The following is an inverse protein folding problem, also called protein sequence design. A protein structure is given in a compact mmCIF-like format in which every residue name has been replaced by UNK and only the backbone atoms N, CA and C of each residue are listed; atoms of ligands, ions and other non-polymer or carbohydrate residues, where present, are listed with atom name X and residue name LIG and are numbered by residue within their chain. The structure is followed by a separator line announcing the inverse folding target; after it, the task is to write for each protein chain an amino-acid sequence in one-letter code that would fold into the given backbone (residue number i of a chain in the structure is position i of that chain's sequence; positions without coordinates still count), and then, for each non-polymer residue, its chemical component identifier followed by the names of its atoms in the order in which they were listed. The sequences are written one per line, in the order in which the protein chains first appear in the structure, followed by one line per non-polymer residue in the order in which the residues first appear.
data_IF_403005964252
#
_entry.id   IF_403005964252
#
_cell.length_a   1.000
_cell.length_b   1.000
_cell.length_c   1.000
_cell.angle_alpha   90.00
_cell.angle_beta   90.00
_cell.angle_gamma   90.00
#
_symmetry.space_group_name_H-M   'P 1'
#
loop_
_entity.id
_entity.type
_entity.pdbx_description
1 polymer ?
#
# COMPACT_ATOMS: atom_id res chain seq x y z
N UNK A 1 66.28 -38.90 20.62
CA UNK A 1 64.79 -38.57 19.39
C UNK A 1 63.65 -38.00 20.33
N UNK A 2 63.40 -36.95 19.66
CA UNK A 2 61.94 -36.58 20.58
C UNK A 2 60.78 -37.28 20.04
N UNK A 3 60.14 -37.82 21.22
CA UNK A 3 58.73 -38.04 20.67
C UNK A 3 57.87 -37.25 20.73
N UNK A 4 57.74 -38.28 19.50
CA UNK A 4 56.27 -37.13 18.87
C UNK A 4 55.11 -37.48 19.45
N UNK A 5 54.53 -36.39 19.77
CA UNK A 5 53.32 -36.01 20.68
C UNK A 5 52.20 -35.95 19.67
N UNK A 6 51.37 -36.11 19.02
CA UNK A 6 50.22 -36.12 18.19
C UNK A 6 50.30 -35.85 17.17
N UNK A 7 51.08 -37.01 16.67
CA UNK A 7 51.00 -36.83 14.95
C UNK A 7 50.05 -36.89 14.37
N UNK A 8 48.26 -37.21 14.48
CA UNK A 8 47.51 -37.07 13.67
C UNK A 8 46.01 -36.96 14.94
N UNK A 9 46.19 -35.53 14.89
CA UNK A 9 44.86 -35.08 15.65
C UNK A 9 43.70 -34.44 14.89
N UNK A 10 42.65 -35.15 14.39
CA UNK A 10 41.12 -34.51 13.76
C UNK A 10 40.54 -33.60 14.47
N UNK A 11 41.13 -32.51 15.19
CA UNK A 11 40.22 -31.68 16.14
C UNK A 11 39.48 -30.56 15.50
N UNK A 12 38.26 -30.56 16.03
CA UNK A 12 37.13 -30.08 15.51
C UNK A 12 37.40 -28.46 16.21
N UNK A 13 36.89 -27.42 15.35
CA UNK A 13 36.93 -26.05 15.89
C UNK A 13 35.71 -25.45 15.77
N UNK A 14 35.25 -24.91 16.15
CA UNK A 14 33.90 -23.76 15.76
C UNK A 14 33.97 -22.43 15.87
N UNK A 15 33.39 -21.14 15.76
CA UNK A 15 33.27 -20.40 15.79
C UNK A 15 34.38 -19.40 15.65
N UNK A 16 34.29 -17.84 15.75
CA UNK A 16 35.21 -17.26 14.92
C UNK A 16 36.28 -17.09 15.85
N UNK A 17 37.62 -16.68 15.42
CA UNK A 17 39.03 -16.61 15.60
C UNK A 17 39.19 -15.45 15.68
N UNK A 18 39.83 -14.83 16.83
CA UNK A 18 40.25 -12.99 16.92
C UNK A 18 39.38 -11.98 15.72
N UNK A 19 38.28 -12.56 15.18
CA UNK A 19 37.29 -11.43 13.88
C UNK A 19 38.00 -11.53 12.88
N UNK A 20 39.08 -12.71 12.05
CA UNK A 20 39.75 -13.11 11.28
C UNK A 20 39.69 -14.33 10.62
N UNK A 21 39.34 -15.33 11.21
CA UNK A 21 38.95 -16.55 10.68
C UNK A 21 37.20 -17.18 12.23
N UNK A 22 36.51 -18.05 11.03
CA UNK A 22 35.37 -18.32 11.34
C UNK A 22 35.41 -19.95 10.92
N UNK A 23 35.96 -21.04 11.78
CA UNK A 23 35.92 -22.12 11.79
C UNK A 23 34.58 -23.01 11.76
N UNK A 24 33.83 -24.04 11.00
CA UNK A 24 32.76 -24.72 11.21
C UNK A 24 32.76 -25.95 10.45
N UNK A 25 31.84 -26.67 10.65
CA UNK A 25 31.30 -27.76 9.61
C UNK A 25 30.92 -27.74 8.29
N UNK A 26 31.13 -27.92 7.73
CA UNK A 26 30.44 -27.91 5.85
C UNK A 26 30.37 -29.11 5.57
N UNK A 27 28.95 -29.93 5.35
CA UNK A 27 28.79 -30.89 4.04
C UNK A 27 29.87 -32.00 4.70
N UNK A 28 29.85 -32.29 6.14
CA UNK A 28 31.31 -33.27 6.50
C UNK A 28 32.57 -32.91 6.70
N UNK A 29 33.07 -31.62 6.15
CA UNK A 29 34.63 -31.04 6.04
C UNK A 29 34.65 -30.24 6.93
N UNK A 30 35.74 -30.19 7.81
CA UNK A 30 35.79 -29.01 9.15
C UNK A 30 36.46 -27.83 8.19
N UNK A 31 35.83 -26.68 7.84
CA UNK A 31 36.21 -26.03 7.27
C UNK A 31 36.48 -24.64 7.75
N UNK A 32 36.98 -23.96 7.13
CA UNK A 32 37.91 -22.53 7.49
C UNK A 32 37.55 -21.43 6.52
N UNK A 33 36.42 -20.29 7.26
CA UNK A 33 36.43 -18.95 5.99
C UNK A 33 37.21 -18.23 6.90
N UNK A 34 37.47 -16.90 5.97
CA UNK A 34 37.77 -15.24 6.65
C UNK A 34 36.66 -14.68 7.09
N UNK A 35 36.44 -13.82 8.24
CA UNK A 35 35.94 -13.31 8.78
C UNK A 35 35.37 -12.00 8.03
N UNK A 36 34.26 -12.27 7.45
CA UNK A 36 33.83 -10.81 6.67
C UNK A 36 32.46 -10.50 7.60
N UNK A 37 32.67 -9.28 7.50
CA UNK A 37 31.71 -8.60 8.04
C UNK A 37 30.78 -7.67 6.88
N UNK A 38 29.83 -8.36 6.22
CA UNK A 38 28.97 -7.62 5.16
C UNK A 38 29.16 -6.42 5.34
N UNK A 39 29.46 -5.30 3.90
CA UNK A 39 29.41 -4.25 4.25
C UNK A 39 27.72 -3.81 3.92
N UNK A 40 27.51 -3.25 5.21
CA UNK A 40 25.94 -2.89 4.67
C UNK A 40 25.87 -1.45 4.34
N UNK A 41 26.10 -1.25 3.17
CA UNK A 41 25.99 0.46 2.75
C UNK A 41 24.87 1.07 2.79
N UNK A 42 24.72 2.39 3.53
CA UNK A 42 23.52 3.05 4.01
C UNK A 42 23.48 4.25 2.52
N UNK A 43 23.60 3.96 1.29
CA UNK A 43 23.82 4.61 0.34
C UNK A 43 22.21 5.85 0.17
N UNK A 44 22.16 6.56 -0.55
CA UNK A 44 21.03 7.81 -0.64
C UNK A 44 19.71 6.98 -1.03
N UNK A 45 19.87 6.26 -1.98
CA UNK A 45 19.14 5.56 -3.08
C UNK A 45 18.62 4.30 -1.83
N UNK A 46 19.22 3.51 -1.32
CA UNK A 46 18.73 2.95 -0.48
C UNK A 46 18.06 3.50 0.80
N UNK A 47 18.23 4.71 1.77
CA UNK A 47 17.47 5.52 2.60
C UNK A 47 16.24 6.12 1.71
N UNK A 48 16.21 5.94 0.40
CA UNK A 48 15.11 6.98 -0.03
C UNK A 48 14.23 5.80 -0.21
N UNK A 49 14.59 4.65 -0.54
CA UNK A 49 13.19 3.44 -0.32
C UNK A 49 12.78 2.98 0.66
N UNK A 50 13.94 3.46 1.75
CA UNK A 50 13.10 3.29 3.01
C UNK A 50 12.63 4.30 3.49
N UNK A 51 12.51 5.13 2.87
CA UNK A 51 12.03 6.63 3.56
C UNK A 51 10.97 6.30 2.59
N UNK A 52 10.06 6.04 1.25
CA UNK A 52 9.20 5.49 0.93
C UNK A 52 8.33 4.87 1.91
N UNK A 53 8.83 3.69 2.46
CA UNK A 53 8.05 2.89 3.24
C UNK A 53 7.71 3.03 4.43
N UNK A 54 8.44 4.10 4.81
CA UNK A 54 8.26 4.43 6.34
C UNK A 54 7.21 5.60 6.28
N UNK A 55 7.36 5.95 5.51
CA UNK A 55 5.97 7.24 5.02
C UNK A 55 4.73 6.32 4.79
N UNK A 56 4.18 5.44 3.51
CA UNK A 56 3.62 4.93 3.71
C UNK A 56 3.19 4.25 4.62
N UNK A 57 3.33 3.57 5.79
CA UNK A 57 3.20 2.81 7.06
C UNK A 57 2.59 4.26 7.67
N UNK A 58 3.41 5.30 8.00
CA UNK A 58 3.12 6.60 8.87
C UNK A 58 1.71 7.06 8.38
N UNK A 59 1.50 6.85 7.23
CA UNK A 59 0.03 7.86 6.39
C UNK A 59 -1.06 6.71 6.78
N UNK A 60 -1.10 5.17 6.58
CA UNK A 60 -1.91 4.32 6.99
C UNK A 60 -1.89 4.34 8.19
N UNK A 61 -1.07 4.30 9.10
CA UNK A 61 -1.43 4.40 10.78
C UNK A 61 -2.24 5.93 11.22
N UNK A 62 -1.56 7.04 10.51
CA UNK A 62 -2.74 8.28 10.43
C UNK A 62 -4.03 7.76 10.34
N UNK A 63 -4.60 7.53 8.78
CA UNK A 63 -5.47 7.48 8.54
C UNK A 63 -6.53 6.54 9.43
N UNK A 64 -5.86 5.31 10.03
CA UNK A 64 -6.53 4.39 11.09
C UNK A 64 -6.79 4.67 12.50
N UNK A 65 -5.64 5.87 12.68
CA UNK A 65 -5.48 6.81 14.05
C UNK A 65 -6.74 8.03 14.27
N UNK A 66 -7.24 8.51 13.15
CA UNK A 66 -8.17 9.60 12.60
C UNK A 66 -9.66 8.93 13.77
N UNK A 67 -9.57 9.92 14.21
CA UNK A 67 -10.73 9.98 15.51
C UNK A 67 -12.20 9.98 14.53
N UNK A 68 -12.50 10.44 13.31
CA UNK A 68 -13.80 10.90 13.01
C UNK A 68 -14.20 10.48 11.94
N UNK A 69 -12.87 10.01 10.85
CA UNK A 69 -13.16 9.35 9.48
C UNK A 69 -11.68 8.13 10.01
N UNK A 70 -12.03 7.30 10.38
CA UNK A 70 -10.38 6.10 10.83
C UNK A 70 -10.96 5.12 9.31
N UNK A 71 -9.89 5.17 8.71
CA UNK A 71 -9.86 3.86 7.65
C UNK A 71 -9.36 2.58 8.55
N UNK A 72 -10.74 1.80 8.54
CA UNK A 72 -11.55 0.82 8.96
C UNK A 72 -12.05 0.01 8.14
N UNK A 73 -13.14 -1.55 8.67
CA UNK A 73 -13.17 -3.02 7.81
C UNK A 73 -13.70 -2.49 6.36
N UNK A 74 -13.75 -1.80 6.21
CA UNK A 74 -14.79 -1.23 4.64
C UNK A 74 -13.62 -0.80 4.18
N UNK A 75 -12.64 0.38 4.26
CA UNK A 75 -11.66 0.36 3.43
C UNK A 75 -10.62 -0.67 3.32
N UNK A 76 -10.54 -1.50 4.37
CA UNK A 76 -9.49 -2.47 4.34
C UNK A 76 -9.94 -3.69 3.15
N UNK A 77 -11.59 -3.59 3.49
CA UNK A 77 -12.30 -4.80 2.31
C UNK A 77 -11.77 -4.18 0.67
N UNK A 78 -12.10 -3.24 0.83
CA UNK A 78 -12.07 -1.75 -0.43
C UNK A 78 -10.58 -2.36 -1.13
N UNK A 79 -9.54 -2.11 -0.29
CA UNK A 79 -8.13 -2.55 -0.82
C UNK A 79 -7.56 -3.76 -1.43
N UNK A 80 -8.60 -4.11 -0.48
CA UNK A 80 -8.47 -6.20 -0.86
C UNK A 80 -9.14 -6.31 -2.27
N UNK A 81 -10.35 -5.88 -2.40
CA UNK A 81 -11.24 -5.52 -4.04
C UNK A 81 -9.92 -4.90 -4.84
N UNK A 82 -8.95 -3.90 -4.84
CA UNK A 82 -8.28 -3.27 -5.23
C UNK A 82 -7.15 -4.33 -6.02
N UNK A 83 -6.86 -5.03 -5.21
CA UNK A 83 -5.25 -6.08 -5.14
C UNK A 83 -6.20 -7.34 -6.19
N UNK A 84 -7.26 -7.83 -5.93
CA UNK A 84 -7.89 -8.77 -6.71
C UNK A 84 -7.60 -8.59 -8.01
N UNK A 85 -8.49 -6.92 -8.58
CA UNK A 85 -8.63 -6.89 -9.63
C UNK A 85 -7.27 -6.22 -10.22
N UNK A 86 -6.31 -5.95 -9.93
CA UNK A 86 -4.83 -5.76 -10.16
C UNK A 86 -4.30 -7.06 -10.60
N UNK A 87 -4.91 -8.15 -10.04
CA UNK A 87 -4.50 -9.65 -10.34
C UNK A 87 -3.07 -9.96 -9.05
N UNK A 88 -3.27 -9.32 -8.33
CA UNK A 88 -2.02 -9.26 -7.54
C UNK A 88 -2.42 -9.97 -5.92
N UNK A 89 -2.05 -10.58 -5.77
CA UNK A 89 -2.06 -11.43 -4.35
C UNK A 89 -1.50 -10.73 -2.78
N UNK A 90 -1.91 -9.87 -2.59
CA UNK A 90 -1.46 -9.14 -1.69
C UNK A 90 -2.29 -8.85 -0.85
N UNK A 91 -2.38 -8.43 0.90
CA UNK A 91 -3.31 -8.10 1.71
C UNK A 91 -3.99 -6.42 1.60
N UNK A 92 -4.52 -5.85 1.92
CA UNK A 92 -5.50 -4.85 1.65
C UNK A 92 -4.36 -3.62 2.27
N UNK A 93 -2.98 -3.87 3.26
CA UNK A 93 -2.06 -3.34 3.57
C UNK A 93 -1.13 -3.50 2.74
N UNK A 94 -0.64 -3.89 2.18
CA UNK A 94 0.84 -4.36 1.44
C UNK A 94 -0.26 -3.16 -0.28
N UNK A 95 -1.36 -3.46 -0.41
CA UNK A 95 -2.02 -2.65 -1.61
C UNK A 95 -2.02 -1.27 -1.16
N UNK A 96 -2.14 -0.78 -0.13
CA UNK A 96 -2.16 0.80 0.18
C UNK A 96 -0.38 1.15 -0.19
N UNK A 97 -0.11 0.29 0.64
CA UNK A 97 1.85 0.54 1.16
C UNK A 97 2.12 0.68 -0.75
N UNK A 98 1.62 -0.37 -1.17
CA UNK A 98 2.25 -0.29 -3.20
C UNK A 98 1.74 0.77 -3.83
N UNK A 99 0.36 1.21 -3.49
CA UNK A 99 -0.02 2.46 -4.07
C UNK A 99 0.91 3.56 -3.70
N UNK A 100 0.90 3.87 -2.66
CA UNK A 100 1.94 4.77 -1.75
C UNK A 100 3.49 4.95 -2.57
N UNK A 101 3.66 3.57 -2.26
CA UNK A 101 5.44 3.62 -3.11
C UNK A 101 5.57 4.19 -5.05
N UNK A 102 4.28 3.44 -5.55
CA UNK A 102 4.39 3.77 -6.90
C UNK A 102 4.22 4.96 -7.11
N UNK A 103 3.02 5.96 -6.43
CA UNK A 103 2.93 7.35 -6.49
C UNK A 103 4.48 8.37 -5.98
N UNK A 104 5.12 8.04 -4.94
CA UNK A 104 6.30 8.29 -4.36
C UNK A 104 6.93 8.72 -5.82
N UNK A 105 7.32 7.35 -6.34
CA UNK A 105 8.35 7.23 -7.28
C UNK A 105 7.99 8.17 -8.33
N UNK A 106 6.77 8.02 -8.49
CA UNK A 106 6.14 9.06 -10.22
C UNK A 106 6.43 10.19 -9.79
N UNK A 107 7.19 10.73 -8.44
CA UNK A 107 7.45 12.18 -7.48
C UNK A 107 5.84 12.89 -8.02
N UNK A 108 4.99 12.25 -7.48
CA UNK A 108 3.52 12.51 -6.80
C UNK A 108 3.47 12.43 -5.35
N UNK A 109 1.93 13.21 -5.13
CA UNK A 109 1.65 12.91 -3.93
C UNK A 109 0.99 12.11 -3.10
N UNK A 110 1.05 11.14 -2.73
CA UNK A 110 0.37 9.78 -2.09
C UNK A 110 -0.43 10.54 -1.33
N UNK A 111 -1.77 9.54 -1.47
CA UNK A 111 -3.29 9.79 -0.59
C UNK A 111 -3.55 8.15 -0.14
N UNK A 112 -3.75 8.33 1.14
CA UNK A 112 -4.83 7.06 1.67
C UNK A 112 -6.30 7.61 2.26
N UNK A 113 -7.29 7.02 1.35
CA UNK A 113 -8.58 6.92 1.46
C UNK A 113 -8.84 6.15 2.61
N UNK A 114 -10.13 7.09 3.49
CA UNK A 114 -10.70 5.86 4.26
C UNK A 114 -11.81 6.58 4.66
N UNK A 115 -13.16 5.72 5.35
CA UNK A 115 -14.08 6.10 5.64
C UNK A 115 -15.29 6.78 4.20
N UNK A 116 -15.25 5.60 3.25
CA UNK A 116 -16.12 6.17 2.54
C UNK A 116 -17.71 5.60 2.96
N UNK A 117 -18.73 6.46 3.09
CA UNK A 117 -20.02 6.64 3.17
C UNK A 117 -21.21 7.24 2.31
N UNK A 118 -22.57 6.21 2.16
CA UNK A 118 -22.94 6.67 1.24
C UNK A 118 -24.44 6.73 2.23
N UNK A 119 -24.34 8.30 1.82
CA UNK A 119 -25.83 8.62 3.13
C UNK A 119 -26.87 8.63 1.84
N UNK A 120 -26.72 8.05 0.78
CA UNK A 120 -28.16 8.07 -0.12
C UNK A 120 -28.03 7.22 -1.11
N UNK A 121 -28.44 6.55 -1.27
CA UNK A 121 -28.19 5.13 -2.97
C UNK A 121 -29.07 4.99 -3.74
N UNK A 122 -29.96 5.96 -3.60
CA UNK A 122 -30.81 5.92 -4.94
C UNK A 122 -30.33 6.50 -5.88
N UNK A 123 -30.87 5.49 -7.13
CA UNK A 123 -29.83 5.80 -8.46
C UNK A 123 -30.19 7.64 -8.89
N UNK A 124 -31.21 7.97 -8.70
CA UNK A 124 -31.20 9.69 -9.14
C UNK A 124 -30.65 10.26 -8.11
N UNK A 125 -30.52 10.45 -7.09
CA UNK A 125 -29.81 10.89 -6.02
C UNK A 125 -28.86 10.42 -5.17
N UNK A 126 -27.77 10.17 -5.73
CA UNK A 126 -26.15 9.59 -4.78
C UNK A 126 -25.92 10.36 -4.09
N UNK A 127 -25.77 10.30 -2.63
CA UNK A 127 -24.91 10.98 -2.32
C UNK A 127 -23.73 10.29 -1.37
N UNK A 128 -22.17 10.20 -1.60
CA UNK A 128 -21.20 9.90 -0.83
C UNK A 128 -20.01 10.54 -1.00
N UNK A 129 -19.04 10.30 0.46
CA UNK A 129 -18.19 10.75 0.69
C UNK A 129 -16.87 10.14 1.02
N UNK A 130 -15.56 10.51 0.73
CA UNK A 130 -14.34 9.95 0.90
C UNK A 130 -13.64 11.17 1.53
N UNK A 131 -13.12 10.69 2.55
CA UNK A 131 -12.50 11.02 3.44
C UNK A 131 -10.48 11.12 3.11
N UNK A 132 -9.54 12.41 3.16
CA UNK A 132 -7.99 12.43 2.32
C UNK A 132 -7.51 12.13 3.20
N UNK A 133 -5.83 11.40 3.07
CA UNK A 133 -5.15 10.90 4.34
C UNK A 133 -3.91 11.55 3.06
N UNK A 134 -3.87 12.85 2.76
CA UNK A 134 -2.69 13.17 1.99
C UNK A 134 -1.56 13.04 2.86
N UNK A 135 -0.50 12.75 2.19
CA UNK A 135 1.11 13.24 2.94
C UNK A 135 1.20 14.04 2.53
N UNK A 136 1.27 15.55 1.40
CA UNK A 136 1.22 16.76 1.53
C UNK A 136 -0.21 17.18 1.64
N UNK A 137 -0.97 17.97 2.31
CA UNK A 137 -2.42 18.03 2.27
C UNK A 137 -2.71 19.64 1.62
N UNK A 138 -3.83 19.44 0.92
CA UNK A 138 -4.45 20.32 -0.22
C UNK A 138 -3.80 20.02 -1.24
N UNK A 139 -3.45 18.64 -2.14
CA UNK A 139 -2.40 18.59 -3.11
C UNK A 139 -3.94 18.12 -4.13
N UNK A 140 -4.80 17.54 -3.57
CA UNK A 140 -5.74 16.78 -4.46
C UNK A 140 -6.65 18.09 -4.32
N UNK A 141 -6.86 18.26 -6.36
CA UNK A 141 -7.65 19.65 -6.39
C UNK A 141 -8.92 19.07 -7.82
N UNK A 142 -8.47 17.51 -8.40
CA UNK A 142 -9.29 16.91 -9.23
C UNK A 142 -9.79 15.41 -9.39
N UNK A 143 -10.66 14.80 -9.53
CA UNK A 143 -11.10 13.37 -9.54
C UNK A 143 -12.27 12.77 -9.92
N UNK A 144 -12.33 12.02 -10.27
CA UNK A 144 -13.71 11.12 -9.86
C UNK A 144 -13.92 10.03 -9.78
N UNK A 145 -15.40 9.93 -9.52
CA UNK A 145 -16.06 8.10 -8.98
C UNK A 145 -16.33 7.43 -9.92
N UNK A 146 -15.25 6.56 -10.22
CA UNK A 146 -15.68 5.31 -11.40
C UNK A 146 -16.91 4.70 -11.32
N UNK A 147 -17.66 4.12 -11.20
CA UNK A 147 -18.77 3.10 -11.12
C UNK A 147 -18.91 1.81 -12.07
N UNK A 148 -19.00 0.76 -11.98
CA UNK A 148 -19.68 0.15 -12.93
C UNK A 148 -20.66 -1.73 -11.67
N UNK A 149 -20.92 -2.35 -12.94
CA UNK A 149 -22.09 -3.16 -12.42
C UNK A 149 -20.82 -4.36 -11.95
N UNK A 150 -19.30 -4.54 -11.96
CA UNK A 150 -18.60 -5.29 -11.55
C UNK A 150 -16.71 -4.41 -11.06
N UNK A 151 -16.30 -4.91 -10.27
CA UNK A 151 -15.16 -4.77 -9.51
C UNK A 151 -14.20 -4.47 -10.34
N UNK A 152 -14.05 -5.30 -11.97
CA UNK A 152 -13.66 -5.04 -12.91
C UNK A 152 -13.97 -4.10 -13.53
N UNK A 153 -14.75 -3.42 -13.70
CA UNK A 153 -15.14 -2.90 -15.21
C UNK A 153 -15.81 -1.59 -15.16
N UNK A 154 -15.56 -0.65 -14.19
CA UNK A 154 -15.52 0.65 -13.72
C UNK A 154 -15.49 1.84 -15.23
N UNK A 155 -16.23 1.31 -15.65
CA UNK A 155 -16.46 2.28 -16.82
C UNK A 155 -17.48 3.50 -17.38
N UNK A 156 -18.20 4.26 -16.21
CA UNK A 156 -19.01 4.61 -15.72
C UNK A 156 -18.02 6.07 -14.92
N UNK A 157 -18.54 7.57 -15.02
CA UNK A 157 -17.76 8.00 -14.16
C UNK A 157 -18.63 9.39 -13.76
N UNK A 158 -18.24 9.81 -12.62
CA UNK A 158 -19.11 11.32 -12.05
C UNK A 158 -17.90 12.57 -11.62
N UNK A 159 -18.10 13.45 -11.74
CA UNK A 159 -16.54 14.35 -11.20
C UNK A 159 -17.38 14.04 -9.71
N UNK A 160 -16.01 14.27 -8.90
CA UNK A 160 -16.36 14.43 -7.41
C UNK A 160 -16.35 15.90 -6.67
N UNK A 161 -16.97 16.31 -6.23
CA UNK A 161 -16.78 17.58 -5.76
C UNK A 161 -15.40 17.48 -4.34
N UNK A 162 -14.45 18.37 -4.69
CA UNK A 162 -13.06 17.98 -3.81
C UNK A 162 -13.48 18.94 -2.73
N UNK A 163 -12.99 18.49 -1.84
CA UNK A 163 -12.56 19.48 -0.63
C UNK A 163 -11.27 19.37 -0.09
N UNK A 164 -10.53 20.04 -0.30
CA UNK A 164 -8.88 20.11 -0.66
C UNK A 164 -8.69 19.75 0.71
N UNK A 165 -7.73 18.60 1.08
CA UNK A 165 -7.11 18.41 2.42
C UNK A 165 -8.34 17.22 2.98
N UNK A 166 -9.29 17.29 2.90
CA UNK A 166 -10.80 16.91 3.57
C UNK A 166 -11.14 15.93 3.13
N UNK A 167 -11.90 15.81 1.88
CA UNK A 167 -12.86 15.02 1.09
C UNK A 167 -13.19 15.21 -0.16
N UNK A 168 -13.46 14.29 -0.61
CA UNK A 168 -14.12 13.99 -1.96
C UNK A 168 -15.63 13.35 -1.82
N UNK A 169 -16.67 14.23 -2.52
CA UNK A 169 -17.82 13.70 -2.57
C UNK A 169 -18.90 13.76 -3.78
N UNK A 170 -19.57 12.82 -3.61
CA UNK A 170 -21.14 13.53 -4.68
C UNK A 170 -22.19 13.92 -4.23
N UNK A 171 -23.07 14.79 -4.26
CA UNK A 171 -24.20 15.23 -3.26
C UNK A 171 -25.38 15.11 -4.51
N UNK A 172 -26.52 14.51 -3.98
CA UNK A 172 -27.36 14.32 -4.83
C UNK A 172 -27.51 13.96 -6.47
N UNK A 173 -26.42 12.56 -6.68
CA UNK A 173 -25.72 13.04 -8.55
C UNK A 173 -26.86 11.94 -8.63
N UNK A 174 -27.23 12.19 -10.25
CA UNK A 174 -27.65 11.27 -11.09
C UNK A 174 -27.15 10.50 -11.74
N UNK A 175 -27.09 9.27 -11.27
CA UNK A 175 -26.57 8.27 -11.87
C UNK A 175 -27.21 6.73 -12.04
N UNK A 176 -28.51 7.33 -12.27
CA UNK A 176 -29.87 6.19 -13.02
C UNK A 176 -29.54 5.79 -14.64
N UNK A 177 -28.79 6.33 -15.67
CA UNK A 177 -28.51 6.05 -16.50
C UNK A 177 -27.50 4.76 -16.88
N UNK A 178 -26.84 3.92 -15.24
CA UNK A 178 -26.38 2.97 -15.57
C UNK A 178 -26.24 2.49 -13.70
N UNK A 179 -27.18 2.98 -12.79
CA UNK A 179 -27.26 2.14 -11.97
C UNK A 179 -28.80 1.58 -11.63
N UNK A 180 -29.12 0.06 -11.35
CA UNK A 180 -30.36 -0.40 -11.40
C UNK A 180 -30.42 -0.58 -9.68
N UNK A 181 -31.40 0.06 -9.79
CA UNK A 181 -32.03 0.12 -8.19
C UNK A 181 -32.37 -1.92 -8.09
N UNK A 182 -31.86 -2.07 -6.61
CA UNK A 182 -31.52 -3.21 -6.17
C UNK A 182 -30.28 -4.44 -6.78
N UNK A 183 -29.79 -3.64 -7.31
CA UNK A 183 -28.65 -4.34 -8.13
C UNK A 183 -27.37 -3.84 -7.00
N UNK A 184 -26.32 -4.78 -6.80
CA UNK A 184 -25.40 -4.22 -6.15
C UNK A 184 -24.26 -3.59 -7.61
N UNK A 185 -23.68 -2.53 -6.99
CA UNK A 185 -22.91 -1.32 -7.73
C UNK A 185 -21.19 -1.45 -7.11
N UNK A 186 -20.36 -1.34 -7.87
CA UNK A 186 -18.68 -0.97 -7.57
C UNK A 186 -18.70 0.23 -7.50
N UNK A 187 -17.95 0.81 -6.88
CA UNK A 187 -17.45 2.75 -7.14
C UNK A 187 -15.83 2.51 -6.45
N UNK A 188 -14.94 3.38 -7.35
CA UNK A 188 -13.28 4.16 -7.12
C UNK A 188 -13.60 5.37 -7.33
N UNK A 189 -12.65 5.98 -6.11
CA UNK A 189 -12.56 6.96 -6.68
C UNK A 189 -10.97 7.25 -7.30
N UNK A 190 -10.89 7.92 -8.08
CA UNK A 190 -9.21 7.99 -9.11
C UNK A 190 -8.96 9.30 -9.13
N UNK A 191 -8.07 9.94 -8.30
CA UNK A 191 -7.61 11.45 -9.00
C UNK A 191 -7.07 11.47 -10.70
N UNK A 192 -7.81 12.97 -11.24
CA UNK A 192 -7.60 13.07 -12.61
C UNK A 192 -6.19 13.15 -13.03
N UNK A 193 -5.66 12.51 -14.43
CA UNK A 193 -4.72 12.72 -15.61
C UNK A 193 -4.15 14.36 -14.75
N UNK A 194 -2.42 14.70 -14.34
CA UNK A 194 -1.90 15.67 -14.67
C UNK A 194 -2.03 16.13 -12.95
N UNK A 195 -3.14 15.52 -12.29
CA UNK A 195 -3.63 15.76 -10.94
C UNK A 195 -2.26 16.14 -9.50
N UNK A 196 -2.02 16.11 -8.59
CA UNK A 196 -0.84 16.23 -7.98
C UNK A 196 -1.13 14.80 -7.08
N UNK A 197 -1.88 14.15 -6.98
CA UNK A 197 -2.28 12.80 -6.65
C UNK A 197 -2.55 11.90 -7.35
N UNK A 198 -2.02 12.22 -8.86
CA UNK A 198 -2.42 10.76 -9.77
C UNK A 198 -1.76 10.02 -9.11
N UNK A 199 -2.59 8.62 -9.33
CA UNK A 199 -2.45 7.07 -9.01
C UNK A 199 -2.48 6.84 -7.77
N UNK A 200 -2.78 8.12 -7.14
CA UNK A 200 -3.36 7.45 -5.81
C UNK A 200 -4.42 7.27 -5.93
N UNK A 201 -4.98 5.64 -5.91
CA UNK A 201 -6.41 5.74 -6.25
C UNK A 201 -6.58 5.04 -5.05
N UNK A 202 -8.41 4.90 -4.81
CA UNK A 202 -8.96 4.44 -3.65
C UNK A 202 -9.19 3.15 -3.78
N UNK A 203 -9.52 2.45 -2.64
CA UNK A 203 -10.15 1.20 -2.55
C UNK A 203 -11.07 1.04 -3.35
N UNK A 204 -11.45 -0.14 -3.94
CA UNK A 204 -13.00 -0.39 -4.64
C UNK A 204 -13.99 -0.93 -3.77
N UNK A 205 -14.80 0.03 -3.73
CA UNK A 205 -15.86 0.11 -2.51
C UNK A 205 -17.27 -1.07 -3.54
N UNK A 206 -17.99 -1.15 -2.87
CA UNK A 206 -19.74 -1.21 -3.11
C UNK A 206 -20.69 -0.99 -2.08
N UNK A 207 -21.66 -1.26 -2.92
CA UNK A 207 -22.63 -0.82 -2.37
C UNK A 207 -24.33 -1.25 -3.00
N UNK A 208 -25.14 -1.39 -2.37
CA UNK A 208 -27.28 -1.95 -3.33
C UNK A 208 -27.46 -0.58 -3.47
N UNK A 209 -27.90 -0.32 -4.88
CA UNK A 209 -28.13 0.94 -5.40
C UNK A 209 -29.90 0.67 -4.92
N UNK A 210 -30.26 1.49 -4.10
CA UNK A 210 -31.78 1.46 -3.82
C UNK A 210 -33.01 2.05 -4.97
#
# INVERSE_FOLDING_TARGET
MAKLKGPLFSLGASQQLGKTLVYFAWKGLNVVREYVVPANPKTALQQTQRGYLTGAVAGIHTAQADATNPLKSIDQVAYSALAAVKGIIMTWFNTAVKLWVDVKVAVKVPCVYSDMTFTTKTAGAIDLILHLNEETPSTLVAGKFYFGSTKTNLINAKVATVVAGVSVALVAEDCSAFLTAGVKAYVQFRPDAADGCEGADSGIYNFVAA
#
